data_IF_940651301355
#
_entry.id   IF_940651301355
#
_cell.length_a   1.000
_cell.length_b   1.000
_cell.length_c   1.000
_cell.angle_alpha   90.00
_cell.angle_beta   90.00
_cell.angle_gamma   90.00
#
_symmetry.space_group_name_H-M   'P 1'
#
loop_
_entity.id
_entity.type
_entity.pdbx_description
1 polymer ?
#
# COMPACT_ATOMS: atom_id res chain seq x y z
N UNK A 1 27.68 -7.26 -43.20
CA UNK A 1 26.43 -7.10 -43.81
C UNK A 1 25.91 -8.40 -44.56
N UNK A 2 24.95 -9.45 -43.92
CA UNK A 2 23.55 -9.78 -45.18
C UNK A 2 22.27 -9.93 -43.92
N UNK A 3 21.51 -9.19 -44.31
CA UNK A 3 19.86 -9.71 -43.39
C UNK A 3 19.77 -10.67 -44.66
N UNK A 4 18.90 -11.82 -43.89
CA UNK A 4 17.99 -13.16 -44.66
C UNK A 4 16.92 -12.59 -45.48
N UNK A 5 16.97 -12.99 -46.09
CA UNK A 5 15.32 -12.31 -47.01
C UNK A 5 14.50 -13.46 -46.92
N UNK A 6 13.33 -12.85 -46.14
CA UNK A 6 12.38 -13.76 -45.69
C UNK A 6 11.38 -13.92 -47.71
N UNK A 7 10.98 -14.52 -47.47
CA UNK A 7 9.96 -15.12 -48.93
C UNK A 7 8.92 -14.25 -48.74
N UNK A 8 8.37 -13.70 -49.52
CA UNK A 8 7.32 -13.40 -50.30
C UNK A 8 6.40 -13.94 -50.61
N UNK A 9 5.09 -14.17 -49.54
CA UNK A 9 3.95 -15.30 -49.59
C UNK A 9 2.97 -14.58 -50.91
N UNK A 10 2.81 -15.70 -51.65
CA UNK A 10 2.15 -14.99 -52.74
C UNK A 10 0.42 -15.09 -52.70
N UNK A 11 -0.47 -13.71 -53.09
CA UNK A 11 -2.21 -13.82 -52.50
C UNK A 11 -2.91 -15.00 -53.38
N UNK A 12 -3.20 -15.31 -51.83
CA UNK A 12 -4.18 -15.73 -52.23
C UNK A 12 -5.73 -15.90 -52.56
N UNK A 13 -5.99 -16.79 -53.55
CA UNK A 13 -7.65 -16.02 -54.96
C UNK A 13 -8.50 -15.64 -53.30
N UNK A 14 -9.47 -15.23 -53.82
CA UNK A 14 -10.57 -14.20 -53.25
C UNK A 14 -11.89 -15.21 -53.45
N UNK A 15 -12.27 -15.78 -52.70
CA UNK A 15 -13.91 -16.28 -53.21
C UNK A 15 -14.75 -14.96 -53.00
N UNK A 16 -15.84 -15.48 -54.09
CA UNK A 16 -16.49 -14.33 -54.10
C UNK A 16 -17.53 -14.82 -52.99
N UNK A 17 -17.89 -13.32 -52.53
CA UNK A 17 -18.57 -13.81 -50.61
C UNK A 17 -18.09 -13.32 -49.58
N UNK A 18 -16.60 -12.94 -49.66
CA UNK A 18 -16.22 -12.25 -47.85
C UNK A 18 -16.87 -10.67 -48.27
N UNK A 19 -17.70 -10.39 -47.14
CA UNK A 19 -18.76 -8.74 -46.58
C UNK A 19 -16.86 -8.48 -46.21
N UNK A 20 -16.55 -7.18 -46.20
CA UNK A 20 -15.52 -6.89 -45.45
C UNK A 20 -15.85 -5.50 -45.28
N UNK A 21 -15.88 -5.20 -43.82
CA UNK A 21 -16.42 -4.17 -43.26
C UNK A 21 -15.72 -3.15 -42.38
N UNK A 22 -15.56 -2.23 -42.24
CA UNK A 22 -14.54 -1.10 -41.85
C UNK A 22 -14.75 -1.29 -40.11
N UNK A 23 -14.06 -0.57 -39.71
CA UNK A 23 -14.09 -1.00 -38.10
C UNK A 23 -15.04 -0.46 -37.53
N UNK A 24 -15.88 0.46 -37.65
CA UNK A 24 -17.19 1.15 -37.33
C UNK A 24 -18.52 0.11 -37.29
N UNK A 25 -18.08 -0.37 -38.72
CA UNK A 25 -19.75 -1.70 -38.69
C UNK A 25 -19.27 -2.54 -37.75
N UNK A 26 -17.97 -3.26 -37.96
CA UNK A 26 -17.29 -4.50 -37.54
C UNK A 26 -17.24 -4.03 -35.98
N UNK A 27 -17.40 -3.22 -35.22
CA UNK A 27 -17.73 -2.83 -33.96
C UNK A 27 -19.48 -2.84 -33.49
N UNK A 28 -19.86 -2.28 -34.60
CA UNK A 28 -21.87 -2.46 -34.62
C UNK A 28 -22.20 -4.26 -34.65
N UNK A 29 -21.65 -4.72 -35.33
CA UNK A 29 -21.61 -6.16 -35.69
C UNK A 29 -21.34 -7.04 -34.08
N UNK A 30 -20.34 -6.32 -33.84
CA UNK A 30 -20.10 -6.66 -32.44
C UNK A 30 -20.52 -6.82 -30.69
N UNK A 31 -21.46 -5.66 -30.91
CA UNK A 31 -22.12 -4.64 -29.66
C UNK A 31 -21.47 -4.05 -29.51
N UNK A 32 -20.29 -3.66 -29.31
CA UNK A 32 -19.13 -2.52 -28.81
C UNK A 32 -18.66 -1.04 -29.43
N UNK A 33 -18.50 -0.64 -28.56
CA UNK A 33 -17.70 0.69 -29.14
C UNK A 33 -16.63 0.60 -30.24
N UNK A 34 -16.46 1.55 -31.46
CA UNK A 34 -15.20 1.36 -32.13
C UNK A 34 -13.83 1.62 -31.50
N UNK A 35 -13.71 2.11 -30.39
CA UNK A 35 -12.79 2.49 -29.40
C UNK A 35 -12.21 1.28 -28.86
N UNK A 36 -13.18 0.19 -28.07
CA UNK A 36 -13.26 -0.67 -27.55
C UNK A 36 -12.68 -1.89 -28.15
N UNK A 37 -13.35 -1.75 -29.56
CA UNK A 37 -12.99 -2.90 -30.66
C UNK A 37 -12.11 -2.63 -30.95
N UNK A 38 -11.04 -1.38 -31.12
CA UNK A 38 -9.51 -1.51 -31.51
C UNK A 38 -8.76 -1.41 -30.52
N UNK A 39 -9.21 -1.34 -29.11
CA UNK A 39 -8.13 -1.70 -28.13
C UNK A 39 -8.14 -3.74 -28.30
N UNK A 40 -9.37 -3.94 -28.69
CA UNK A 40 -9.44 -5.23 -28.77
C UNK A 40 -8.62 -6.19 -29.78
N UNK A 41 -8.80 -5.03 -31.46
CA UNK A 41 -7.97 -5.51 -32.23
C UNK A 41 -6.56 -5.36 -32.12
N UNK A 42 -5.92 -4.65 -31.06
CA UNK A 42 -4.53 -4.36 -30.67
C UNK A 42 -3.95 -6.07 -30.33
N UNK A 43 -4.85 -6.32 -28.97
CA UNK A 43 -4.38 -7.80 -28.63
C UNK A 43 -4.50 -8.95 -29.57
N UNK A 44 -5.20 -8.85 -30.54
CA UNK A 44 -5.71 -9.99 -31.60
C UNK A 44 -4.59 -10.64 -32.44
N UNK A 45 -4.19 -12.26 -32.73
CA UNK A 45 -2.75 -12.57 -33.49
C UNK A 45 -2.66 -11.48 -34.59
N UNK A 46 -1.25 -11.39 -34.79
CA UNK A 46 -0.27 -10.03 -35.84
C UNK A 46 -1.19 -11.20 -37.06
N UNK A 47 -0.99 -12.39 -37.33
CA UNK A 47 -1.70 -12.97 -38.75
C UNK A 47 -3.31 -13.61 -38.79
N UNK A 48 -3.64 -13.00 -38.22
CA UNK A 48 -4.84 -13.49 -38.22
C UNK A 48 -5.48 -13.15 -39.52
N UNK A 49 -6.30 -14.01 -40.19
CA UNK A 49 -6.69 -14.45 -41.61
C UNK A 49 -7.83 -13.64 -41.66
N UNK A 50 -9.05 -13.09 -41.05
CA UNK A 50 -9.58 -11.99 -40.71
C UNK A 50 -9.58 -10.66 -40.72
N UNK A 51 -8.18 -10.42 -40.55
CA UNK A 51 -7.66 -8.66 -40.62
C UNK A 51 -7.12 -8.68 -42.07
N UNK A 52 -7.82 -7.86 -43.40
CA UNK A 52 -7.10 -8.18 -44.09
C UNK A 52 -6.00 -6.75 -44.33
N UNK A 53 -6.54 -5.46 -43.81
CA UNK A 53 -5.71 -4.47 -43.49
C UNK A 53 -5.94 -4.10 -41.69
N UNK A 54 -4.53 -4.06 -41.42
CA UNK A 54 -5.01 -3.69 -39.93
C UNK A 54 -4.43 -1.78 -40.26
N UNK A 55 -5.76 -1.15 -39.80
CA UNK A 55 -5.95 0.24 -39.20
C UNK A 55 -3.45 0.99 -39.05
N UNK A 56 -3.06 1.81 -39.70
CA UNK A 56 -2.66 2.76 -39.58
C UNK A 56 -2.26 3.76 -39.98
N UNK A 57 -1.44 5.01 -39.43
CA UNK A 57 -1.69 6.40 -39.86
C UNK A 57 -2.11 6.89 -41.29
N UNK A 58 -3.51 7.07 -41.06
CA UNK A 58 -3.86 7.34 -42.33
C UNK A 58 -4.78 6.61 -43.33
N UNK A 59 -4.75 4.90 -42.85
CA UNK A 59 -5.64 4.19 -43.52
C UNK A 59 -6.66 3.27 -41.98
N UNK A 60 -7.75 3.06 -43.03
CA UNK A 60 -8.89 2.28 -42.24
C UNK A 60 -8.65 0.86 -41.97
N UNK A 61 -9.09 0.40 -40.95
CA UNK A 61 -8.98 -1.42 -41.06
C UNK A 61 -10.06 -1.32 -41.93
N UNK A 62 -9.74 -2.80 -42.77
CA UNK A 62 -10.85 -4.08 -43.36
C UNK A 62 -10.58 -4.97 -43.27
N UNK A 63 -11.77 -5.92 -42.45
CA UNK A 63 -11.97 -7.18 -41.71
C UNK A 63 -12.80 -7.99 -41.95
N UNK A 64 -12.78 -8.84 -42.65
CA UNK A 64 -13.18 -10.11 -43.06
C UNK A 64 -14.79 -10.37 -42.21
N UNK A 65 -16.29 -9.96 -42.10
CA UNK A 65 -16.83 -9.58 -41.29
C UNK A 65 -17.25 -11.22 -40.43
N UNK A 66 -17.51 -12.15 -41.38
CA UNK A 66 -18.31 -13.50 -40.87
C UNK A 66 -16.95 -14.01 -39.57
N UNK A 67 -15.48 -14.25 -40.44
CA UNK A 67 -14.71 -14.68 -39.74
C UNK A 67 -14.27 -13.98 -38.72
N UNK A 68 -14.32 -12.14 -38.31
CA UNK A 68 -13.94 -11.97 -37.56
C UNK A 68 -15.16 -11.91 -36.29
N UNK A 69 -16.78 -12.06 -36.42
CA UNK A 69 -17.32 -12.27 -35.32
C UNK A 69 -17.51 -13.54 -35.13
N UNK A 70 -17.17 -14.69 -36.11
CA UNK A 70 -16.48 -16.33 -34.98
C UNK A 70 -15.45 -15.92 -34.08
N UNK A 71 -14.43 -15.49 -34.51
CA UNK A 71 -13.20 -15.06 -33.79
C UNK A 71 -13.63 -14.42 -31.80
N UNK A 72 -14.54 -13.21 -32.54
CA UNK A 72 -15.20 -12.82 -31.09
C UNK A 72 -15.95 -13.71 -30.27
N UNK A 73 -16.76 -14.00 -31.25
CA UNK A 73 -17.40 -14.99 -30.29
C UNK A 73 -16.79 -15.96 -29.76
N UNK A 74 -16.07 -16.62 -29.71
CA UNK A 74 -14.87 -17.67 -29.28
C UNK A 74 -14.30 -16.59 -27.71
N UNK A 75 -13.55 -15.38 -28.42
CA UNK A 75 -12.79 -14.66 -27.60
C UNK A 75 -13.72 -13.78 -26.06
N UNK A 76 -15.22 -13.55 -26.45
CA UNK A 76 -16.12 -13.40 -25.55
C UNK A 76 -16.95 -14.01 -24.62
N UNK A 77 -16.14 -15.87 -25.18
CA UNK A 77 -16.63 -17.12 -24.42
C UNK A 77 -15.41 -17.23 -23.35
N UNK A 78 -14.28 -17.06 -23.81
CA UNK A 78 -13.42 -16.89 -22.75
C UNK A 78 -13.09 -16.24 -22.07
N UNK A 79 -13.29 -14.46 -22.06
CA UNK A 79 -12.79 -13.58 -21.01
C UNK A 79 -14.10 -12.77 -19.95
N UNK A 80 -15.44 -13.76 -20.49
CA UNK A 80 -16.05 -14.26 -19.29
C UNK A 80 -15.81 -15.06 -17.79
N UNK A 81 -14.85 -15.70 -18.39
CA UNK A 81 -13.86 -17.15 -17.29
C UNK A 81 -13.00 -15.35 -16.70
N UNK A 82 -12.08 -15.03 -17.02
CA UNK A 82 -10.65 -14.13 -16.46
C UNK A 82 -11.31 -12.60 -15.77
N UNK A 83 -12.49 -12.15 -16.61
CA UNK A 83 -12.75 -10.84 -15.44
C UNK A 83 -13.36 -11.63 -14.35
N UNK A 84 -13.90 -12.73 -13.91
CA UNK A 84 -14.40 -13.27 -12.96
C UNK A 84 -13.51 -13.86 -12.00
N UNK A 85 -12.14 -14.05 -12.50
CA UNK A 85 -11.18 -14.97 -12.03
C UNK A 85 -10.29 -13.50 -11.60
N UNK A 86 -10.06 -12.36 -12.44
CA UNK A 86 -9.54 -10.78 -11.85
C UNK A 86 -10.50 -10.59 -10.73
N UNK A 87 -11.93 -10.69 -10.50
CA UNK A 87 -12.48 -9.80 -9.65
C UNK A 87 -12.15 -10.89 -8.26
N UNK A 88 -12.48 -12.09 -8.46
CA UNK A 88 -12.04 -13.31 -7.40
C UNK A 88 -10.71 -12.58 -6.64
N UNK A 89 -9.66 -12.54 -7.44
CA UNK A 89 -7.97 -12.04 -7.31
C UNK A 89 -8.35 -11.06 -6.61
N UNK A 90 -8.87 -10.24 -6.73
CA UNK A 90 -9.50 -8.81 -5.97
C UNK A 90 -9.79 -8.87 -5.33
N UNK A 91 -10.41 -9.55 -4.75
CA UNK A 91 -11.75 -9.90 -3.26
C UNK A 91 -10.81 -11.17 -2.62
N UNK A 92 -9.68 -11.41 -3.16
CA UNK A 92 -9.02 -12.30 -1.90
C UNK A 92 -7.97 -11.19 -1.42
N UNK A 93 -7.14 -10.57 -2.48
CA UNK A 93 -6.13 -9.57 -1.95
C UNK A 93 -7.06 -8.49 -0.64
N UNK A 94 -8.13 -8.19 -0.87
CA UNK A 94 -8.89 -6.95 -0.31
C UNK A 94 -8.94 -7.97 0.96
N UNK A 95 -9.26 -9.26 1.06
CA UNK A 95 -9.46 -10.54 2.14
C UNK A 95 -8.20 -10.03 3.09
N UNK A 96 -7.28 -10.31 2.23
CA UNK A 96 -5.69 -10.77 2.75
C UNK A 96 -5.24 -9.58 3.28
N UNK A 97 -5.71 -8.19 3.17
CA UNK A 97 -4.81 -7.09 3.52
C UNK A 97 -4.96 -6.46 4.64
N UNK A 98 -6.57 -6.90 5.36
CA UNK A 98 -6.36 -6.75 7.13
C UNK A 98 -7.57 -5.62 6.94
N UNK A 99 -8.48 -5.92 7.58
CA UNK A 99 -9.64 -4.95 7.46
C UNK A 99 -10.04 -4.26 8.62
N UNK A 100 -9.10 -2.78 7.87
CA UNK A 100 -9.30 -1.58 8.53
C UNK A 100 -8.68 -0.68 7.86
N UNK A 101 -9.03 -0.47 6.29
CA UNK A 101 -9.26 0.26 5.18
C UNK A 101 -11.19 0.62 5.21
N UNK A 102 -11.32 1.73 6.30
CA UNK A 102 -12.31 2.79 5.90
C UNK A 102 -12.71 2.81 4.34
N UNK A 103 -14.34 2.46 3.82
CA UNK A 103 -15.07 2.42 2.78
C UNK A 103 -14.50 3.75 1.98
N UNK A 104 -13.84 4.84 2.15
CA UNK A 104 -13.55 5.72 1.41
C UNK A 104 -11.99 5.95 1.30
N UNK A 105 -11.27 4.84 1.62
CA UNK A 105 -9.69 4.81 1.80
C UNK A 105 -9.79 3.93 -0.08
N UNK A 106 -11.00 3.42 -0.33
CA UNK A 106 -10.88 2.66 -1.42
C UNK A 106 -11.59 3.19 -2.69
N UNK A 107 -11.62 4.57 -2.27
CA UNK A 107 -12.01 5.15 -3.66
C UNK A 107 -10.76 5.92 -4.48
N UNK A 108 -9.76 6.18 -3.66
CA UNK A 108 -8.76 6.67 -4.01
C UNK A 108 -7.74 5.88 -4.86
N UNK A 109 -7.27 6.42 -6.36
CA UNK A 109 -6.47 5.48 -6.33
C UNK A 109 -5.18 5.72 -6.25
N UNK A 110 -4.26 4.72 -6.55
CA UNK A 110 -3.06 3.80 -6.15
C UNK A 110 -1.93 5.32 -6.12
N UNK A 111 -2.52 5.87 -7.00
CA UNK A 111 -1.71 7.83 -6.65
C UNK A 111 -1.93 8.17 -5.77
N UNK A 112 -3.14 8.91 -5.75
CA UNK A 112 -3.80 9.60 -4.43
C UNK A 112 -3.41 9.08 -3.18
N UNK A 113 -3.78 8.13 -2.72
CA UNK A 113 -3.33 6.92 -1.65
C UNK A 113 -1.51 7.44 -1.52
N UNK A 114 -0.85 7.39 -2.29
CA UNK A 114 0.77 7.98 -2.37
C UNK A 114 1.13 9.19 -2.24
N UNK A 115 -0.14 9.95 -2.53
CA UNK A 115 0.13 11.63 -2.24
C UNK A 115 -0.22 11.73 -1.12
N UNK A 116 -1.67 11.39 -0.39
CA UNK A 116 -2.17 11.25 1.07
C UNK A 116 -0.90 11.10 1.93
N UNK A 117 -0.19 9.74 1.60
CA UNK A 117 0.82 9.02 2.42
C UNK A 117 2.30 10.15 2.68
N UNK A 118 2.47 10.84 1.37
CA UNK A 118 3.41 11.84 1.16
C UNK A 118 3.13 13.12 2.44
N UNK A 119 1.74 13.23 1.99
CA UNK A 119 0.89 14.87 2.98
C UNK A 119 1.37 14.34 4.41
N UNK A 120 1.07 13.10 4.63
CA UNK A 120 0.76 12.51 5.97
C UNK A 120 2.34 12.65 6.70
N UNK A 121 3.33 12.05 6.01
CA UNK A 121 4.83 12.13 6.23
C UNK A 121 5.35 13.71 6.35
N UNK A 122 5.14 14.60 5.55
CA UNK A 122 5.31 15.71 5.68
C UNK A 122 4.69 16.41 6.57
N UNK A 123 3.32 16.10 7.14
CA UNK A 123 2.88 16.69 8.31
C UNK A 123 3.44 16.33 9.49
N UNK A 124 3.81 14.82 9.42
CA UNK A 124 4.44 14.45 11.05
C UNK A 124 6.17 14.81 11.33
N UNK A 125 6.32 15.10 9.94
CA UNK A 125 7.64 15.84 10.11
C UNK A 125 7.83 17.12 10.66
N UNK A 126 6.77 17.98 9.79
CA UNK A 126 6.25 19.35 10.57
C UNK A 126 6.50 19.27 12.10
N UNK A 127 5.77 18.71 12.45
CA UNK A 127 5.01 18.47 13.72
C UNK A 127 6.14 17.99 14.93
N UNK A 128 7.22 16.77 14.43
CA UNK A 128 8.53 16.63 14.95
C UNK A 128 9.28 17.84 15.02
N UNK A 129 9.60 19.17 13.54
CA UNK A 129 10.47 19.84 13.51
C UNK A 129 9.68 21.04 14.57
N UNK A 130 8.38 21.21 14.64
CA UNK A 130 8.03 22.00 15.60
C UNK A 130 8.25 22.32 17.18
N UNK A 131 8.86 20.61 17.29
CA UNK A 131 9.50 20.03 18.90
C UNK A 131 7.17 19.40 19.37
N UNK A 132 6.24 19.37 18.78
CA UNK A 132 5.23 18.45 18.98
C UNK A 132 5.22 17.23 19.37
N UNK A 133 6.29 16.67 18.42
CA UNK A 133 6.22 15.19 18.39
C UNK A 133 7.84 15.47 18.94
N UNK A 134 8.02 14.23 19.97
CA UNK A 134 9.03 13.85 20.38
C UNK A 134 9.34 12.67 20.78
N UNK A 135 10.33 11.59 19.76
CA UNK A 135 10.50 10.53 19.97
C UNK A 135 10.88 10.09 21.25
N UNK A 136 10.18 8.60 21.51
CA UNK A 136 10.13 7.99 22.92
C UNK A 136 11.57 7.93 23.25
N UNK A 137 12.62 7.02 22.22
CA UNK A 137 13.74 6.79 22.75
C UNK A 137 14.93 7.90 22.84
N UNK A 138 14.47 9.34 22.67
CA UNK A 138 15.57 10.29 22.73
C UNK A 138 15.46 10.63 24.44
N UNK A 139 14.15 10.77 24.71
CA UNK A 139 13.99 11.29 26.23
C UNK A 139 13.90 9.57 27.12
N UNK A 140 13.77 8.40 27.07
CA UNK A 140 13.54 7.57 27.72
C UNK A 140 15.20 7.11 28.26
N UNK A 141 16.46 7.64 27.45
CA UNK A 141 17.84 7.52 27.67
C UNK A 141 17.73 8.76 29.02
N UNK A 142 17.19 9.85 28.66
CA UNK A 142 17.68 10.95 29.57
C UNK A 142 16.67 11.00 30.87
N UNK A 143 15.59 10.56 30.45
CA UNK A 143 14.65 10.28 31.87
C UNK A 143 14.87 9.18 32.83
N UNK A 144 15.69 8.14 32.35
CA UNK A 144 16.27 6.72 33.01
C UNK A 144 17.64 7.58 33.85
N UNK A 145 18.47 8.75 32.91
CA UNK A 145 19.22 8.72 33.70
C UNK A 145 19.35 9.92 35.11
N UNK A 146 17.90 10.81 34.89
CA UNK A 146 17.27 11.82 35.34
C UNK A 146 17.12 11.39 37.17
N UNK A 147 16.46 9.86 36.58
CA UNK A 147 15.95 9.36 37.77
C UNK A 147 17.06 8.71 38.62
N UNK A 148 18.21 8.48 37.57
CA UNK A 148 19.41 7.20 38.65
C UNK A 148 20.14 8.68 39.63
N UNK A 149 19.75 9.88 38.56
CA UNK A 149 20.74 10.86 39.53
C UNK A 149 19.54 11.19 40.85
N UNK A 150 18.51 11.39 40.68
CA UNK A 150 17.98 11.82 41.52
C UNK A 150 17.97 10.85 42.83
N UNK A 151 18.09 10.11 42.44
CA UNK A 151 17.79 8.55 43.47
C UNK A 151 19.28 8.63 44.08
N UNK A 152 20.54 8.68 43.26
CA UNK A 152 21.63 9.04 44.28
C UNK A 152 21.44 10.06 44.97
N UNK A 153 21.02 11.32 44.52
CA UNK A 153 20.65 12.54 45.53
C UNK A 153 20.39 12.60 46.75
N UNK A 154 19.57 11.73 46.58
CA UNK A 154 18.07 11.35 48.03
C UNK A 154 18.66 10.55 48.82
N UNK A 155 19.67 9.38 48.54
CA UNK A 155 20.47 8.59 49.04
C UNK A 155 21.66 9.33 49.80
N UNK A 156 22.02 10.54 48.98
CA UNK A 156 23.17 11.42 50.01
C UNK A 156 22.18 12.55 51.02
N UNK A 157 21.41 12.08 51.15
CA UNK A 157 20.24 13.01 52.02
C UNK A 157 20.51 12.84 53.71
N UNK A 158 20.44 11.46 53.95
CA UNK A 158 20.65 10.90 55.18
C UNK A 158 22.25 11.75 56.24
N UNK A 159 23.50 11.49 55.25
CA UNK A 159 24.48 11.86 55.60
C UNK A 159 24.48 13.23 55.59
N UNK A 160 24.17 14.23 54.82
CA UNK A 160 23.96 15.12 55.12
C UNK A 160 22.87 15.87 56.41
N UNK A 161 22.03 14.95 56.62
CA UNK A 161 21.44 15.71 57.74
C UNK A 161 21.55 15.44 58.71
N UNK A 162 22.88 14.44 59.04
CA UNK A 162 23.51 13.61 60.16
C UNK A 162 24.63 14.86 60.58
N UNK A 163 25.37 15.48 59.50
CA UNK A 163 26.15 16.57 59.61
C UNK A 163 25.87 17.45 59.40
N UNK A 164 24.33 17.93 59.21
CA UNK A 164 24.23 19.40 59.47
C UNK A 164 23.01 19.53 61.12
N UNK A 165 23.10 18.53 61.53
CA UNK A 165 21.90 18.27 63.05
C UNK A 165 22.61 17.67 64.12
N UNK A 166 24.01 17.52 63.58
CA UNK A 166 24.86 16.25 64.55
C UNK A 166 23.56 15.19 65.33
N UNK A 167 23.08 14.69 64.22
CA UNK A 167 22.35 13.28 64.82
C UNK A 167 23.22 12.12 64.93
N UNK A 168 22.52 10.82 65.70
CA UNK A 168 23.32 9.71 65.73
C UNK A 168 22.92 9.07 64.48
N UNK A 169 23.76 7.39 64.91
CA UNK A 169 23.84 7.29 63.85
C UNK A 169 22.34 6.90 63.44
N UNK A 170 21.76 6.22 64.63
CA UNK A 170 20.14 5.09 64.11
C UNK A 170 19.70 5.91 63.38
N UNK A 171 19.62 7.46 63.48
CA UNK A 171 18.41 8.54 62.92
C UNK A 171 19.13 8.40 61.31
N UNK A 172 20.36 8.44 60.95
CA UNK A 172 20.97 8.31 59.93
C UNK A 172 20.37 7.19 59.29
N UNK A 173 20.34 5.83 59.63
CA UNK A 173 19.36 4.87 58.90
C UNK A 173 18.23 4.68 58.75
N UNK A 174 17.72 5.21 59.82
CA UNK A 174 16.05 5.35 59.99
C UNK A 174 15.43 6.25 58.32
N UNK A 175 16.20 7.26 58.36
CA UNK A 175 16.40 8.58 57.44
C UNK A 175 16.41 7.82 55.90
N UNK A 176 17.33 6.65 56.21
CA UNK A 176 17.88 6.19 54.43
C UNK A 176 16.94 4.88 54.47
N UNK A 177 16.46 4.55 55.27
CA UNK A 177 15.20 3.10 55.37
C UNK A 177 14.08 3.96 54.50
N UNK A 178 13.63 5.16 55.48
CA UNK A 178 12.70 5.68 54.40
C UNK A 178 12.82 6.67 53.34
N UNK A 179 13.75 6.71 53.11
CA UNK A 179 13.94 7.39 51.70
C UNK A 179 14.15 6.04 50.54
N UNK A 180 14.53 4.87 51.08
CA UNK A 180 14.34 3.50 50.50
C UNK A 180 13.03 2.86 49.83
N UNK A 181 12.35 3.10 50.85
CA UNK A 181 10.94 2.65 50.92
C UNK A 181 9.88 3.48 49.72
N UNK A 182 10.32 4.97 50.23
CA UNK A 182 9.80 6.45 49.41
C UNK A 182 10.31 5.75 47.75
N UNK A 183 11.41 5.62 47.62
CA UNK A 183 11.66 5.36 46.29
C UNK A 183 11.27 3.75 45.49
N UNK A 184 11.25 2.71 46.95
CA UNK A 184 10.42 1.50 46.31
C UNK A 184 9.07 1.95 45.47
N UNK A 185 8.49 2.62 46.26
CA UNK A 185 6.62 3.28 46.00
C UNK A 185 6.62 3.95 45.03
N UNK A 186 7.64 4.51 44.80
CA UNK A 186 7.68 5.67 43.39
C UNK A 186 7.87 4.62 42.27
N UNK A 187 8.94 3.62 42.24
CA UNK A 187 9.21 2.81 41.38
C UNK A 187 8.12 1.70 40.68
N UNK A 188 7.27 1.48 41.78
CA UNK A 188 5.92 0.56 41.98
C UNK A 188 4.96 1.52 41.46
N UNK A 189 4.70 3.01 41.88
CA UNK A 189 3.81 3.46 40.68
C UNK A 189 4.26 3.98 39.37
N UNK A 190 5.27 4.02 38.96
CA UNK A 190 5.54 4.09 37.46
C UNK A 190 5.64 2.76 36.58
N UNK A 191 5.82 1.84 37.44
CA UNK A 191 5.47 0.29 36.73
C UNK A 191 3.94 0.30 36.38
N UNK A 192 3.04 0.31 37.01
CA UNK A 192 1.75 0.33 36.98
C UNK A 192 0.82 1.35 35.63
N UNK A 193 1.46 2.07 35.27
CA UNK A 193 1.05 2.79 34.24
C UNK A 193 1.77 2.61 33.37
N UNK A 194 2.72 2.02 33.00
CA UNK A 194 3.23 1.15 31.71
C UNK A 194 2.08 -0.05 31.64
N UNK A 195 1.37 -0.58 32.44
CA UNK A 195 0.62 -1.63 31.78
C UNK A 195 -0.48 -1.44 31.43
N UNK A 196 -0.85 -0.56 31.67
CA UNK A 196 -2.57 0.16 32.02
C UNK A 196 -2.99 0.17 30.22
N UNK A 197 -1.83 0.78 29.65
CA UNK A 197 -1.77 1.11 28.04
C UNK A 197 -1.82 0.11 27.01
N UNK A 198 -1.49 -1.20 27.70
CA UNK A 198 -1.22 -2.26 26.76
C UNK A 198 -2.41 -2.86 26.72
N UNK A 199 -3.56 -2.48 27.24
CA UNK A 199 -4.69 -3.79 27.42
C UNK A 199 -6.11 -2.76 26.69
N UNK A 200 -5.61 -1.81 26.06
CA UNK A 200 -6.52 -1.20 24.82
C UNK A 200 -7.35 -2.34 23.99
N UNK A 201 -7.87 -2.94 24.58
CA UNK A 201 -8.56 -4.67 24.05
C UNK A 201 -10.06 -3.06 23.83
N UNK A 202 -9.73 -3.32 21.94
CA UNK A 202 -10.94 -2.50 21.03
C UNK A 202 -11.85 -4.29 21.18
N UNK A 203 -13.16 -3.96 21.89
CA UNK A 203 -14.40 -4.62 21.08
C UNK A 203 -15.06 -4.06 20.60
#
# INVERSE_FOLDING_TARGET
MARASTPRAAPKKRSAGELIVNLDEFASLCGVTSETMRSHLKSAPARAPWILERGARGRGYKIAALLGVEWWKQRSASSANDDGRAAQLAALRLQMLGGDASEDDLLLSGKQRGDEFKAGLAELEYREAMGELARVSDYEADTVNAVIELRRQLQGIGKTVRRRFALEREVEDAIDELIADRLKQFVEALDVDASDDADGSID
#
